data_IF_583555446657
#
_entry.id   IF_583555446657
#
_cell.length_a   1.000
_cell.length_b   1.000
_cell.length_c   1.000
_cell.angle_alpha   90.00
_cell.angle_beta   90.00
_cell.angle_gamma   90.00
#
_symmetry.space_group_name_H-M   'P 1'
#
loop_
_entity.id
_entity.type
_entity.pdbx_description
1 polymer ?
#
# COMPACT_ATOMS: atom_id res chain seq x y z
N UNK A 1 22.37 -16.28 2.75
CA UNK A 1 21.42 -15.50 1.94
C UNK A 1 22.05 -15.10 0.77
N UNK A 2 21.06 -15.36 -0.61
CA UNK A 2 22.02 -14.51 -1.83
C UNK A 2 21.81 -12.92 -1.40
N UNK A 3 22.94 -11.77 -1.61
CA UNK A 3 22.75 -10.92 -1.38
C UNK A 3 21.23 -10.02 -2.85
N UNK A 4 22.04 -10.73 -3.82
CA UNK A 4 20.13 -9.88 -4.45
C UNK A 4 19.25 -10.60 -4.53
N UNK A 5 19.09 -11.54 -3.76
CA UNK A 5 17.50 -12.43 -3.38
C UNK A 5 16.76 -11.29 -2.08
N UNK A 6 17.73 -11.01 -1.29
CA UNK A 6 17.25 -9.87 -0.23
C UNK A 6 17.12 -8.45 -0.91
N UNK A 7 17.75 -7.99 -1.84
CA UNK A 7 17.50 -6.82 -2.46
C UNK A 7 16.23 -6.92 -3.04
N UNK A 8 15.84 -7.76 -3.66
CA UNK A 8 14.38 -8.25 -4.20
C UNK A 8 13.56 -8.27 -3.34
N UNK A 9 13.52 -8.75 -2.01
CA UNK A 9 12.21 -9.19 -0.99
C UNK A 9 12.09 -7.84 -0.93
N UNK A 10 13.75 -6.95 -0.40
CA UNK A 10 13.04 -5.34 0.34
C UNK A 10 12.80 -4.93 -0.58
N UNK A 11 12.76 -4.77 -2.04
CA UNK A 11 12.25 -3.50 -3.29
C UNK A 11 10.67 -4.16 -3.03
N UNK A 12 10.31 -5.43 -3.22
CA UNK A 12 9.23 -6.35 -3.02
C UNK A 12 8.36 -5.28 -2.09
N UNK A 13 8.57 -5.39 -0.88
CA UNK A 13 8.39 -5.20 0.56
C UNK A 13 8.03 -3.37 0.63
N UNK A 14 9.06 -2.72 0.20
CA UNK A 14 9.10 -1.18 -0.02
C UNK A 14 7.79 -0.72 -0.84
N UNK A 15 7.81 -1.63 -2.04
CA UNK A 15 6.19 -1.11 -3.09
C UNK A 15 5.12 -1.56 -2.41
N UNK A 16 4.98 -3.13 -2.10
CA UNK A 16 3.99 -3.56 -1.43
C UNK A 16 3.52 -2.34 0.01
N UNK A 17 4.37 -1.77 0.98
CA UNK A 17 3.76 -1.32 2.20
C UNK A 17 3.88 0.31 1.84
N UNK A 18 4.72 0.92 0.26
CA UNK A 18 3.93 2.45 -0.29
C UNK A 18 2.92 2.05 -0.60
N UNK A 19 1.88 1.02 -1.20
CA UNK A 19 0.75 1.25 -2.07
C UNK A 19 -0.07 1.29 -0.32
N UNK A 20 0.20 0.58 -0.05
CA UNK A 20 -0.51 0.43 1.82
C UNK A 20 -0.79 1.48 2.27
N UNK A 21 0.16 2.32 2.38
CA UNK A 21 0.66 4.17 2.95
C UNK A 21 -0.54 4.88 2.38
N UNK A 22 -0.32 4.82 1.27
CA UNK A 22 -1.43 5.54 -0.09
C UNK A 22 -2.46 4.94 0.01
N UNK A 23 -3.21 4.26 0.18
CA UNK A 23 -4.34 3.48 0.49
C UNK A 23 -5.15 3.64 1.54
N UNK A 24 -4.13 3.50 2.91
CA UNK A 24 -4.44 3.55 4.21
C UNK A 24 -4.77 5.43 4.60
N UNK A 25 -4.26 6.72 3.82
CA UNK A 25 -3.84 7.75 3.81
C UNK A 25 -5.26 8.27 2.74
N UNK A 26 -5.51 7.43 1.35
CA UNK A 26 -6.70 7.84 0.77
C UNK A 26 -7.59 7.41 1.54
N UNK A 27 -8.30 6.21 2.18
CA UNK A 27 -9.49 6.43 3.37
C UNK A 27 -9.39 7.23 4.19
N UNK A 28 -8.63 7.71 4.79
CA UNK A 28 -8.49 8.15 6.22
C UNK A 28 -8.85 10.18 5.58
N UNK A 29 -8.43 10.42 4.04
CA UNK A 29 -9.08 11.74 3.49
C UNK A 29 -10.44 11.45 3.22
N UNK A 30 -10.82 10.16 2.74
CA UNK A 30 -12.68 10.31 2.42
C UNK A 30 -13.12 10.21 3.69
N UNK A 31 -13.07 9.51 4.52
CA UNK A 31 -13.25 9.51 5.81
C UNK A 31 -13.64 11.16 6.19
N UNK A 32 -12.79 11.86 6.28
CA UNK A 32 -12.53 13.09 6.68
C UNK A 32 -13.61 14.29 5.96
N UNK A 33 -13.46 14.42 4.29
CA UNK A 33 -13.94 15.02 3.13
C UNK A 33 -15.51 14.43 2.98
N UNK A 34 -15.38 13.47 2.97
CA UNK A 34 -16.97 13.03 2.98
C UNK A 34 -17.92 12.53 3.59
N UNK A 35 -19.17 13.44 4.27
CA UNK A 35 -19.96 12.95 5.23
C UNK A 35 -20.43 11.73 5.64
N UNK A 36 -20.74 10.85 4.29
CA UNK A 36 -21.04 9.56 4.08
C UNK A 36 -20.23 9.05 5.09
N UNK A 37 -19.08 9.05 4.78
CA UNK A 37 -17.66 7.83 5.33
C UNK A 37 -17.47 8.75 6.76
N UNK A 38 -17.86 10.26 7.20
CA UNK A 38 -17.88 10.61 8.45
C UNK A 38 -19.14 9.86 9.48
N UNK A 39 -20.44 9.68 8.92
CA UNK A 39 -21.35 9.44 10.10
C UNK A 39 -21.44 8.39 9.78
N UNK A 40 -20.29 6.87 9.23
CA UNK A 40 -20.81 5.57 9.48
C UNK A 40 -21.54 4.53 10.34
N UNK A 41 -22.67 4.89 10.53
CA UNK A 41 -23.18 4.40 11.67
C UNK A 41 -23.97 2.94 10.67
N UNK A 42 -23.03 2.31 10.98
CA UNK A 42 -23.45 0.85 9.95
C UNK A 42 -24.55 -0.25 10.06
N UNK A 43 -25.41 0.82 9.12
CA UNK A 43 -26.64 -0.02 8.62
C UNK A 43 -26.00 -1.07 7.77
N UNK A 44 -25.83 -2.19 8.16
CA UNK A 44 -25.12 -3.15 6.79
C UNK A 44 -25.60 -3.65 5.65
N UNK A 45 -26.40 -2.87 4.96
CA UNK A 45 -27.63 -3.16 3.73
C UNK A 45 -26.61 -2.22 2.84
N UNK A 46 -26.18 -0.92 3.15
CA UNK A 46 -26.13 0.26 2.47
C UNK A 46 -24.15 0.09 2.02
N UNK A 47 -23.33 -0.40 2.82
CA UNK A 47 -22.21 -0.63 3.26
C UNK A 47 -22.02 -1.09 1.88
N UNK A 48 -22.62 -2.52 1.57
CA UNK A 48 -21.37 -3.47 0.63
C UNK A 48 -21.85 -2.92 -0.85
N UNK A 49 -23.38 -2.14 -1.48
CA UNK A 49 -23.61 -1.74 -3.04
C UNK A 49 -22.03 -0.63 -3.20
N UNK A 50 -21.95 0.37 -2.04
CA UNK A 50 -21.09 1.52 -1.64
C UNK A 50 -19.96 1.11 -1.87
N UNK A 51 -19.32 0.09 -0.74
CA UNK A 51 -18.15 -0.50 -0.64
C UNK A 51 -17.45 -1.14 -2.07
N UNK A 52 -17.66 -1.73 -2.84
CA UNK A 52 -17.20 -2.18 -3.92
C UNK A 52 -16.78 -0.82 -5.15
N UNK A 53 -17.75 0.41 -5.10
CA UNK A 53 -17.61 1.56 -5.86
C UNK A 53 -16.09 2.21 -4.88
N UNK A 54 -16.08 2.24 -3.73
CA UNK A 54 -15.33 3.11 -2.53
C UNK A 54 -13.88 1.65 -2.84
N UNK A 55 -14.00 0.74 -2.79
CA UNK A 55 -12.99 0.07 -2.96
C UNK A 55 -12.08 0.30 -4.53
N UNK A 56 -12.93 0.32 -5.51
CA UNK A 56 -12.37 0.77 -6.25
C UNK A 56 -11.43 1.81 -6.90
N UNK A 57 -12.51 2.93 -6.00
CA UNK A 57 -11.20 4.17 -5.34
C UNK A 57 -10.40 4.01 -4.68
N UNK A 58 -10.22 3.49 -3.94
CA UNK A 58 -9.28 3.11 -2.99
C UNK A 58 -8.11 2.17 -3.32
N UNK A 59 -8.53 1.85 -4.81
CA UNK A 59 -7.25 0.70 -5.18
C UNK A 59 -6.45 1.59 -6.39
N UNK A 60 -7.60 1.85 -7.41
CA UNK A 60 -6.63 2.71 -8.87
C UNK A 60 -6.13 3.85 -7.92
N UNK A 61 -6.44 4.63 -7.51
CA UNK A 61 -5.41 6.10 -7.16
C UNK A 61 -3.94 5.50 -5.93
N UNK A 62 -3.77 4.61 -5.25
CA UNK A 62 -3.05 4.10 -4.49
C UNK A 62 -1.97 3.53 -5.35
N UNK A 63 -2.85 2.17 -6.52
CA UNK A 63 -2.10 1.90 -7.51
C UNK A 63 -0.97 2.76 -8.74
N UNK A 64 -1.84 3.93 -8.92
CA UNK A 64 -1.09 4.83 -9.73
C UNK A 64 0.10 5.28 -8.97
N UNK A 65 -0.12 5.63 -8.16
CA UNK A 65 1.16 6.49 -7.06
C UNK A 65 2.35 5.83 -6.96
N UNK A 66 1.72 4.21 -6.73
CA UNK A 66 2.66 3.04 -6.54
C UNK A 66 3.17 2.89 -8.07
N UNK A 67 2.89 2.88 -9.14
CA UNK A 67 3.34 2.72 -10.67
C UNK A 67 4.47 4.13 -10.68
N UNK A 68 4.16 5.17 -10.09
CA UNK A 68 4.77 6.47 -10.76
C UNK A 68 5.99 5.93 -9.90
N UNK A 69 6.08 5.51 -8.45
CA UNK A 69 7.18 4.99 -7.41
C UNK A 69 7.80 4.25 -7.91
N UNK A 70 7.52 3.31 -8.33
CA UNK A 70 7.46 2.04 -9.15
C UNK A 70 9.15 2.56 -10.56
N UNK A 71 7.84 3.45 -11.13
CA UNK A 71 8.76 4.00 -12.40
C UNK A 71 10.43 4.56 -11.94
N UNK A 72 9.54 5.77 -10.93
CA UNK A 72 10.88 6.60 -10.52
C UNK A 72 12.46 5.49 -10.15
N UNK A 73 11.73 4.40 -9.21
CA UNK A 73 12.96 3.66 -8.66
C UNK A 73 13.49 2.99 -9.96
N UNK A 74 12.90 2.67 -10.81
CA UNK A 74 13.34 1.95 -12.08
C UNK A 74 14.37 2.92 -12.75
N UNK A 75 13.79 4.06 -13.16
CA UNK A 75 14.83 5.48 -13.63
C UNK A 75 15.92 5.42 -13.35
N UNK A 76 15.93 5.61 -11.51
CA UNK A 76 17.08 5.64 -10.80
C UNK A 76 18.23 4.72 -10.71
N UNK A 77 17.88 3.42 -11.02
CA UNK A 77 18.75 2.36 -11.46
C UNK A 77 19.75 2.12 -11.86
N UNK A 78 21.25 2.20 -12.04
CA UNK A 78 22.11 2.25 -13.00
C UNK A 78 22.51 1.10 -13.66
N UNK A 79 22.18 -0.09 -13.05
CA UNK A 79 22.47 -1.41 -13.95
C UNK A 79 20.75 -1.92 -14.74
N UNK A 80 21.29 -2.57 -15.73
CA UNK A 80 20.05 -2.35 -16.57
C UNK A 80 19.75 -3.88 -15.87
N UNK A 81 20.55 -5.17 -15.06
CA UNK A 81 20.32 -6.28 -14.68
C UNK A 81 18.96 -6.06 -13.65
N UNK A 82 19.10 -4.78 -13.27
CA UNK A 82 19.07 -4.36 -11.70
C UNK A 82 17.28 -4.03 -12.37
N UNK A 83 17.24 -3.09 -13.05
CA UNK A 83 16.05 -2.83 -13.81
C UNK A 83 15.19 -3.48 -14.22
N UNK A 84 15.31 -4.78 -14.58
CA UNK A 84 14.51 -6.11 -14.99
C UNK A 84 13.83 -6.51 -13.77
N UNK A 85 14.85 -6.79 -12.64
CA UNK A 85 14.30 -7.27 -11.37
C UNK A 85 13.76 -6.72 -10.71
N UNK A 86 13.82 -5.06 -11.02
CA UNK A 86 13.01 -3.87 -10.15
C UNK A 86 11.37 -4.01 -10.62
N UNK A 87 11.71 -4.39 -12.21
CA UNK A 87 10.13 -4.06 -13.05
C UNK A 87 9.56 -5.15 -12.40
N UNK A 88 9.90 -6.56 -12.36
CA UNK A 88 9.10 -7.85 -12.08
C UNK A 88 8.64 -8.06 -10.84
N UNK A 89 9.82 -7.38 -9.56
CA UNK A 89 9.08 -7.57 -8.05
C UNK A 89 7.88 -6.27 -7.86
N UNK A 90 8.45 -5.21 -8.63
CA UNK A 90 7.35 -3.98 -8.41
C UNK A 90 5.96 -4.42 -9.16
N UNK A 91 6.14 -5.05 -10.05
CA UNK A 91 4.38 -5.90 -10.41
C UNK A 91 4.33 -6.67 -9.69
N UNK A 92 4.93 -7.90 -8.80
CA UNK A 92 4.54 -8.74 -8.11
C UNK A 92 4.07 -7.47 -6.63
N UNK A 93 4.72 -6.83 -6.51
CA UNK A 93 4.64 -5.98 -5.01
C UNK A 93 3.10 -5.46 -5.28
N UNK A 94 2.73 -4.59 -6.24
CA UNK A 94 1.43 -4.15 -6.70
C UNK A 94 0.23 -5.72 -6.59
N UNK A 95 0.42 -6.52 -7.08
CA UNK A 95 -0.52 -7.59 -7.78
C UNK A 95 -1.01 -8.08 -5.88
N UNK A 96 0.42 -8.11 -4.76
CA UNK A 96 0.40 -8.86 -3.57
C UNK A 96 -0.69 -8.05 -2.95
N UNK A 97 -0.58 -6.63 -3.48
CA UNK A 97 -1.44 -5.54 -2.32
C UNK A 97 -2.50 -5.35 -3.08
N UNK A 98 -3.10 -5.50 -3.71
CA UNK A 98 -4.63 -5.76 -4.58
C UNK A 98 -4.77 -6.93 -3.37
N UNK A 99 -4.50 -8.22 -3.76
CA UNK A 99 -5.39 -9.52 -2.62
C UNK A 99 -5.07 -8.92 -1.10
N UNK A 100 -3.92 -8.80 -0.82
CA UNK A 100 -3.97 -8.50 0.61
C UNK A 100 -4.91 -7.11 1.73
N UNK A 101 -4.68 -6.11 0.81
CA UNK A 101 -5.28 -4.95 1.15
C UNK A 101 -7.25 -5.11 1.29
N UNK A 102 -7.25 -5.75 0.37
CA UNK A 102 -8.90 -6.39 0.18
C UNK A 102 -9.25 -6.90 1.80
N UNK A 103 -8.46 -8.09 2.11
CA UNK A 103 -8.55 -8.69 3.23
C UNK A 103 -8.41 -7.87 4.64
N UNK A 104 -7.38 -7.07 4.32
CA UNK A 104 -7.12 -6.18 5.53
C UNK A 104 -8.03 -5.04 5.66
N UNK A 105 -8.52 -4.03 4.51
CA UNK A 105 -9.82 -3.42 4.74
C UNK A 105 -10.80 -4.58 5.49
N UNK A 106 -11.12 -5.44 4.50
CA UNK A 106 -12.55 -6.27 5.36
C UNK A 106 -12.25 -6.62 6.92
N UNK A 107 -11.02 -6.76 7.41
CA UNK A 107 -10.82 -7.11 8.90
C UNK A 107 -11.24 -5.56 9.73
N UNK A 108 -10.54 -4.38 9.01
CA UNK A 108 -10.40 -3.20 9.80
C UNK A 108 -11.85 -2.66 9.57
N UNK A 109 -12.66 -2.72 8.65
CA UNK A 109 -13.70 -1.84 8.89
C UNK A 109 -14.87 -3.01 9.73
N UNK A 110 -14.55 -4.31 10.47
CA UNK A 110 -15.62 -4.82 11.69
C UNK A 110 -14.97 -3.59 13.42
N UNK A 111 -14.00 -2.81 12.74
CA UNK A 111 -13.88 -1.81 14.29
C UNK A 111 -14.90 -0.63 14.49
N UNK A 112 -15.48 -0.12 15.38
CA UNK A 112 -16.52 0.59 15.38
C UNK A 112 -15.90 1.91 14.90
N UNK A 113 -14.31 2.49 15.32
CA UNK A 113 -13.70 3.33 14.80
C UNK A 113 -12.92 3.36 13.64
N UNK A 114 -13.32 3.08 12.10
CA UNK A 114 -12.53 3.36 11.20
C UNK A 114 -11.25 4.07 11.16
N UNK A 115 -11.55 5.42 11.45
CA UNK A 115 -10.62 6.78 11.26
C UNK A 115 -9.59 6.25 11.98
N UNK A 116 -9.15 5.87 13.53
CA UNK A 116 -8.43 5.65 14.76
C UNK A 116 -7.64 4.02 13.67
N UNK A 117 -8.41 3.47 13.47
CA UNK A 117 -7.77 2.02 12.68
C UNK A 117 -6.70 2.32 11.47
N UNK A 118 -7.23 3.20 10.77
CA UNK A 118 -6.71 3.10 9.52
C UNK A 118 -5.38 4.94 9.68
N UNK A 119 -5.31 5.41 10.56
CA UNK A 119 -4.35 6.04 11.66
C UNK A 119 -3.23 4.89 11.87
N UNK A 120 -3.35 4.36 12.72
CA UNK A 120 -2.68 3.31 13.42
C UNK A 120 -1.77 2.57 12.22
N UNK A 121 -2.84 1.92 11.37
CA UNK A 121 -2.00 0.93 9.93
C UNK A 121 -1.45 1.76 9.28
N UNK A 122 -1.55 3.08 9.08
CA UNK A 122 -0.44 4.12 8.44
C UNK A 122 0.62 4.60 8.90
N UNK A 123 0.62 4.29 10.42
CA UNK A 123 1.49 4.66 11.26
C UNK A 123 2.54 3.26 11.29
N UNK A 124 1.80 2.12 11.23
CA UNK A 124 2.46 1.13 11.31
C UNK A 124 3.43 0.46 9.64
N UNK A 125 2.60 0.73 9.10
CA UNK A 125 3.10 0.51 7.46
C UNK A 125 4.37 1.82 7.18
N UNK A 126 4.50 3.41 7.75
CA UNK A 126 5.65 4.45 7.97
C UNK A 126 6.81 3.58 8.39
N UNK A 127 6.54 2.79 9.22
CA UNK A 127 7.38 2.35 10.61
C UNK A 127 7.77 1.05 9.90
N UNK A 128 7.60 0.34 9.07
CA UNK A 128 7.86 -0.93 8.01
C UNK A 128 8.82 -0.51 7.33
N UNK A 129 7.86 0.57 6.63
CA UNK A 129 8.38 1.06 5.81
C UNK A 129 9.90 1.95 5.46
N UNK A 130 9.58 2.64 6.87
CA UNK A 130 11.84 3.05 7.41
C UNK A 130 12.54 1.81 7.68
N UNK A 131 11.84 0.87 7.99
CA UNK A 131 12.72 -0.14 8.03
C UNK A 131 13.31 -0.89 7.56
N UNK A 132 12.62 -1.31 6.55
CA UNK A 132 12.91 -1.84 4.85
C UNK A 132 13.71 -1.06 4.40
N UNK A 133 13.33 0.37 3.80
CA UNK A 133 14.24 1.41 3.39
C UNK A 133 15.63 1.33 4.12
N UNK A 134 16.08 1.36 5.56
CA UNK A 134 17.18 0.97 5.76
C UNK A 134 17.92 0.13 5.51
N UNK A 135 17.32 -0.98 5.73
CA UNK A 135 17.96 -2.05 5.54
C UNK A 135 18.11 -2.53 4.01
N UNK A 136 17.62 -1.74 2.83
CA UNK A 136 18.29 -1.65 1.73
C UNK A 136 19.47 -1.44 1.35
N UNK A 137 19.71 0.27 2.05
CA UNK A 137 20.75 0.76 1.82
C UNK A 137 22.02 0.02 2.14
N UNK A 138 21.81 -0.50 3.71
CA UNK A 138 23.23 -0.91 4.01
C UNK A 138 23.39 -1.90 3.32
N UNK A 139 22.68 -2.81 2.45
CA UNK A 139 22.60 -3.94 1.39
C UNK A 139 24.07 -3.21 -0.03
N UNK A 140 23.66 -2.09 0.09
CA UNK A 140 24.46 -1.18 -1.10
C UNK A 140 25.34 -0.98 -0.63
N UNK A 141 25.59 -0.22 0.37
CA UNK A 141 27.34 -0.35 1.01
C UNK A 141 27.57 -1.10 1.25
#
# INVERSE_FOLDING_TARGET
MNKKVLKSVFSYLQVHLFAGICSALLVIYLVLTDPYFYNLDFKTHGFNEKYEHFLLMTFTIPIILTILFCAYRIIKSNQKSDKSILAIVSIVGIFTFIYLDKFIKKALFFFDNILLSMVVITAIYIILFSLVFRQEKKIKE
#
